data_IF_080361907993
#
_entry.id   IF_080361907993
#
_cell.length_a   1.000
_cell.length_b   1.000
_cell.length_c   1.000
_cell.angle_alpha   90.00
_cell.angle_beta   90.00
_cell.angle_gamma   90.00
#
_symmetry.space_group_name_H-M   'P 1'
#
loop_
_entity.id
_entity.type
_entity.pdbx_description
1 polymer ?
#
# COMPACT_ATOMS: atom_id res chain seq x y z
N UNK A 1 10.80 -8.33 2.82
CA UNK A 1 11.49 -7.19 3.00
C UNK A 1 12.04 -6.31 1.86
N UNK A 2 12.55 -6.70 1.19
CA UNK A 2 13.33 -6.03 -0.31
C UNK A 2 12.81 -5.79 -1.48
N UNK A 3 11.08 -6.82 -1.72
CA UNK A 3 10.33 -7.23 -2.20
C UNK A 3 9.41 -5.76 -2.15
N UNK A 4 9.04 -5.40 -0.92
CA UNK A 4 7.82 -4.53 -0.14
C UNK A 4 8.78 -3.15 -0.51
N UNK A 5 9.85 -3.15 -0.07
CA UNK A 5 10.98 -2.03 -0.27
C UNK A 5 11.06 -1.34 -1.88
N UNK A 6 11.23 -2.25 -3.07
CA UNK A 6 10.77 -1.65 -4.40
C UNK A 6 9.74 -1.46 -4.52
N UNK A 7 8.82 -2.12 -4.28
CA UNK A 7 7.28 -1.31 -4.41
C UNK A 7 7.26 -0.24 -4.18
N UNK A 8 7.57 0.00 -2.73
CA UNK A 8 7.09 1.17 -2.25
C UNK A 8 7.85 2.45 -3.13
N UNK A 9 9.26 2.06 -3.39
CA UNK A 9 10.24 2.62 -4.01
C UNK A 9 9.78 3.21 -5.43
N UNK A 10 8.99 2.33 -6.36
CA UNK A 10 8.31 2.54 -7.37
C UNK A 10 7.32 3.67 -7.58
N UNK A 11 6.13 3.22 -6.12
CA UNK A 11 4.98 3.89 -5.93
C UNK A 11 5.42 5.56 -5.87
N UNK A 12 6.44 5.90 -4.89
CA UNK A 12 7.07 7.01 -4.55
C UNK A 12 7.45 7.80 -5.72
N UNK A 13 8.67 7.20 -6.59
CA UNK A 13 8.69 7.43 -8.06
C UNK A 13 8.06 8.15 -8.84
N UNK A 14 7.28 7.15 -9.19
CA UNK A 14 6.03 7.08 -10.13
C UNK A 14 5.03 8.23 -9.72
N UNK A 15 5.18 8.75 -8.34
CA UNK A 15 4.15 9.60 -7.62
C UNK A 15 4.75 11.50 -8.00
N UNK A 16 5.93 11.17 -7.43
CA UNK A 16 6.46 12.13 -7.86
C UNK A 16 6.90 12.77 -9.47
N UNK A 17 7.06 11.59 -9.81
CA UNK A 17 7.13 12.05 -11.63
C UNK A 17 5.79 12.47 -12.13
N UNK A 18 4.81 12.06 -12.15
CA UNK A 18 3.49 12.20 -12.38
C UNK A 18 2.91 13.73 -11.46
N UNK A 19 3.39 13.78 -10.40
CA UNK A 19 2.84 15.10 -9.76
C UNK A 19 3.41 16.50 -10.58
N UNK A 20 4.51 16.25 -10.92
CA UNK A 20 5.47 17.47 -11.57
C UNK A 20 4.48 17.48 -13.60
N UNK A 21 4.41 16.54 -13.97
CA UNK A 21 3.60 16.68 -15.04
C UNK A 21 2.48 16.90 -14.77
N UNK A 22 1.60 16.73 -14.20
CA UNK A 22 0.09 17.23 -14.19
C UNK A 22 -0.18 18.74 -13.31
N UNK A 23 0.87 18.80 -12.94
CA UNK A 23 1.16 20.53 -12.47
C UNK A 23 1.45 21.19 -13.35
N UNK A 24 2.11 20.82 -14.22
CA UNK A 24 2.98 21.63 -15.60
C UNK A 24 1.62 21.77 -16.77
N UNK A 25 0.83 20.69 -16.81
CA UNK A 25 0.10 20.49 -17.38
C UNK A 25 -1.12 21.50 -17.18
N UNK A 26 -1.72 21.06 -16.42
CA UNK A 26 -2.63 22.11 -15.67
C UNK A 26 -2.67 23.37 -15.81
N UNK A 27 -1.28 24.11 -15.52
CA UNK A 27 -0.63 25.42 -15.41
C UNK A 27 -0.64 25.84 -17.22
N UNK A 28 -0.16 25.11 -17.84
CA UNK A 28 -0.54 25.12 -19.16
C UNK A 28 -1.30 25.24 -19.88
N UNK A 29 -2.60 24.38 -19.39
CA UNK A 29 -3.72 25.07 -19.80
C UNK A 29 -4.43 25.78 -19.51
N UNK A 30 -4.15 26.76 -17.93
CA UNK A 30 -4.76 27.71 -17.32
C UNK A 30 -4.33 28.74 -18.58
N UNK A 31 -3.06 28.76 -18.70
CA UNK A 31 -2.80 29.76 -19.48
C UNK A 31 -2.80 29.62 -21.06
N UNK A 32 -3.27 28.71 -21.62
CA UNK A 32 -3.45 28.53 -22.83
C UNK A 32 -5.33 29.46 -22.66
N UNK A 33 -6.01 28.83 -21.67
CA UNK A 33 -7.32 29.76 -21.41
C UNK A 33 -7.26 31.01 -21.32
N UNK A 34 -6.23 31.35 -20.69
CA UNK A 34 -5.93 32.86 -20.01
C UNK A 34 -5.58 33.84 -21.41
N UNK A 35 -4.76 33.53 -22.26
CA UNK A 35 -4.63 33.75 -23.32
C UNK A 35 -5.56 33.93 -24.61
N UNK A 36 -6.31 33.03 -24.28
CA UNK A 36 -7.50 32.70 -25.37
C UNK A 36 -8.65 33.77 -25.17
N UNK A 37 -8.54 34.28 -23.65
CA UNK A 37 -10.17 35.14 -23.20
C UNK A 37 -9.18 36.42 -23.92
N UNK A 38 -7.82 36.71 -23.50
CA UNK A 38 -7.21 38.32 -23.77
C UNK A 38 -7.42 38.34 -25.57
N UNK A 39 -7.34 36.90 -26.44
CA UNK A 39 -7.32 37.76 -27.68
C UNK A 39 -8.83 38.27 -28.13
N UNK A 40 -10.28 37.20 -27.01
CA UNK A 40 -11.39 37.27 -27.82
C UNK A 40 -11.79 38.45 -27.24
N UNK A 41 -11.43 38.79 -25.71
CA UNK A 41 -11.83 40.30 -25.59
C UNK A 41 -10.91 41.68 -26.05
N UNK A 42 -10.06 41.47 -26.57
CA UNK A 42 -9.32 42.59 -27.60
C UNK A 42 -9.61 42.44 -28.83
N UNK A 43 -10.25 41.64 -29.43
CA UNK A 43 -10.65 41.62 -30.51
C UNK A 43 -12.09 42.09 -30.67
N UNK A 44 -12.76 41.66 -29.73
CA UNK A 44 -14.27 42.26 -29.43
C UNK A 44 -14.18 43.54 -28.98
N UNK A 45 -13.43 44.43 -28.49
CA UNK A 45 -13.05 46.00 -28.08
C UNK A 45 -12.40 46.25 -29.62
N UNK A 46 -11.61 45.85 -30.15
CA UNK A 46 -11.70 46.28 -31.74
C UNK A 46 -12.07 46.56 -32.77
N UNK A 47 -13.11 45.36 -32.61
CA UNK A 47 -14.15 45.06 -33.48
C UNK A 47 -15.32 46.17 -33.60
N UNK A 48 -15.72 46.20 -32.28
CA UNK A 48 -16.59 47.65 -31.28
C UNK A 48 -16.08 48.98 -31.88
N UNK A 49 -14.70 49.22 -31.82
CA UNK A 49 -14.22 50.75 -32.24
C UNK A 49 -14.34 50.71 -33.61
N UNK A 50 -14.36 49.72 -34.92
CA UNK A 50 -14.39 50.29 -36.11
C UNK A 50 -15.97 50.45 -36.43
N UNK A 51 -16.07 51.75 -36.41
CA UNK A 51 -17.54 52.01 -36.90
C UNK A 51 -17.69 51.65 -38.54
N UNK A 52 -18.80 50.93 -38.85
CA UNK A 52 -19.26 50.88 -40.07
C UNK A 52 -19.89 49.13 -40.81
N UNK A 53 -19.62 48.03 -39.80
CA UNK A 53 -20.06 47.02 -40.27
C UNK A 53 -21.32 46.73 -39.32
N UNK A 54 -22.40 45.77 -39.69
CA UNK A 54 -23.03 44.73 -39.21
C UNK A 54 -23.02 44.07 -38.02
N UNK A 55 -21.61 44.15 -37.95
CA UNK A 55 -20.90 42.97 -36.89
C UNK A 55 -20.76 43.04 -35.36
N UNK A 56 -21.26 43.72 -35.07
CA UNK A 56 -21.85 44.09 -33.59
C UNK A 56 -22.68 43.11 -32.82
N UNK A 57 -23.54 42.46 -33.83
CA UNK A 57 -24.39 41.91 -33.21
C UNK A 57 -23.81 39.99 -33.34
N UNK A 58 -23.06 40.01 -34.06
CA UNK A 58 -21.96 38.67 -34.33
C UNK A 58 -20.88 38.89 -32.96
N UNK A 59 -20.45 40.03 -32.53
CA UNK A 59 -19.56 39.66 -31.85
C UNK A 59 -20.00 40.15 -30.43
N UNK A 60 -20.80 40.23 -29.78
CA UNK A 60 -21.93 40.03 -28.93
C UNK A 60 -22.26 38.91 -28.71
N UNK A 61 -22.26 37.83 -29.78
CA UNK A 61 -22.79 36.14 -29.92
C UNK A 61 -21.56 35.73 -29.19
N UNK A 62 -20.68 36.00 -29.60
CA UNK A 62 -19.62 35.36 -30.35
C UNK A 62 -18.74 35.45 -28.55
N UNK A 63 -19.19 36.79 -28.11
CA UNK A 63 -18.16 37.26 -26.47
C UNK A 63 -19.17 36.20 -25.83
N UNK A 64 -20.22 36.32 -25.69
CA UNK A 64 -21.04 35.06 -24.70
C UNK A 64 -21.26 34.18 -25.04
N UNK A 65 -21.07 33.27 -26.02
CA UNK A 65 -20.60 31.80 -26.46
C UNK A 65 -19.23 31.29 -25.76
N UNK A 66 -18.33 32.55 -25.97
CA UNK A 66 -16.85 32.43 -25.46
C UNK A 66 -17.31 32.57 -24.09
N UNK A 67 -17.42 33.56 -23.19
CA UNK A 67 -17.94 33.70 -21.92
C UNK A 67 -18.45 32.26 -21.60
N UNK A 68 -19.29 31.72 -22.20
CA UNK A 68 -19.86 30.00 -21.69
C UNK A 68 -18.79 29.46 -21.63
N UNK A 69 -18.00 29.00 -22.69
CA UNK A 69 -17.04 28.43 -22.55
C UNK A 69 -16.02 28.36 -22.12
N UNK A 70 -15.28 29.60 -21.61
CA UNK A 70 -14.42 29.88 -20.84
C UNK A 70 -14.92 29.33 -19.10
N UNK A 71 -16.49 29.88 -18.89
CA UNK A 71 -17.30 29.36 -17.91
C UNK A 71 -16.22 27.56 -17.62
N UNK A 72 -17.01 27.09 -18.46
CA UNK A 72 -16.86 25.58 -18.33
C UNK A 72 -15.36 25.11 -18.46
N UNK A 73 -14.57 26.08 -19.43
CA UNK A 73 -12.88 25.07 -19.09
C UNK A 73 -12.27 25.39 -17.84
N UNK A 74 -12.92 26.55 -17.23
CA UNK A 74 -12.17 27.05 -15.58
C UNK A 74 -12.92 26.05 -14.95
N UNK A 75 -14.35 25.86 -14.64
CA UNK A 75 -14.86 24.61 -14.14
C UNK A 75 -14.27 23.09 -13.97
N UNK A 76 -13.62 22.91 -15.90
CA UNK A 76 -13.04 21.84 -15.79
C UNK A 76 -11.39 21.97 -15.49
N UNK A 77 -10.68 23.06 -14.84
CA UNK A 77 -9.04 22.86 -14.69
C UNK A 77 -9.59 23.01 -12.95
N UNK A 78 -10.40 23.45 -12.72
CA UNK A 78 -10.93 22.99 -11.10
C UNK A 78 -11.01 21.73 -11.00
N UNK A 79 -11.66 21.09 -11.53
CA UNK A 79 -11.75 19.78 -11.37
C UNK A 79 -10.57 18.89 -11.20
N UNK A 80 -10.30 19.35 -12.29
CA UNK A 80 -8.28 18.50 -12.51
C UNK A 80 -7.65 18.93 -11.40
N UNK A 81 -7.65 19.93 -10.85
CA UNK A 81 -6.60 19.95 -9.56
C UNK A 81 -7.05 19.75 -8.75
N UNK A 82 -8.71 19.37 -8.46
CA UNK A 82 -9.38 18.91 -7.37
C UNK A 82 -8.80 17.05 -7.29
N UNK A 83 -9.01 16.41 -8.50
CA UNK A 83 -8.65 15.32 -8.55
C UNK A 83 -6.80 14.60 -8.63
N UNK A 84 -6.18 15.86 -9.18
CA UNK A 84 -4.86 15.87 -9.01
C UNK A 84 -4.35 15.31 -7.22
N UNK A 85 -5.28 16.69 -6.14
CA UNK A 85 -4.93 16.74 -4.90
C UNK A 85 -5.64 15.03 -4.54
N UNK A 86 -6.92 14.57 -4.65
CA UNK A 86 -7.10 13.33 -4.29
C UNK A 86 -6.37 12.00 -4.57
N UNK A 87 -5.30 12.28 -5.79
CA UNK A 87 -4.70 10.65 -5.84
C UNK A 87 -3.79 10.70 -4.97
N UNK A 88 -3.05 11.97 -4.49
CA UNK A 88 -1.86 12.61 -3.87
C UNK A 88 -2.26 11.98 -2.43
N UNK A 89 -3.41 11.98 -1.99
CA UNK A 89 -4.04 12.18 -0.53
C UNK A 89 -4.58 10.53 -0.66
N UNK A 90 -4.62 9.91 -1.32
CA UNK A 90 -5.02 8.43 -1.46
C UNK A 90 -3.75 7.60 -1.61
N UNK A 91 -3.08 8.05 -2.25
CA UNK A 91 -1.42 7.58 -2.56
C UNK A 91 -0.99 7.39 -1.06
N UNK A 92 -0.72 8.48 -0.51
CA UNK A 92 -0.23 8.77 0.84
C UNK A 92 -0.83 7.77 2.32
N UNK A 93 -2.39 7.85 1.92
CA UNK A 93 -3.30 6.67 2.83
C UNK A 93 -2.49 5.51 2.35
N UNK A 94 -2.63 4.70 1.31
CA UNK A 94 -2.22 3.82 0.90
C UNK A 94 -0.86 2.89 1.40
N UNK A 95 0.20 4.10 1.21
CA UNK A 95 1.65 4.08 1.81
C UNK A 95 1.57 4.07 2.98
N UNK A 96 0.66 4.38 4.06
CA UNK A 96 0.80 4.40 5.43
C UNK A 96 0.16 2.62 6.03
N UNK A 97 -1.00 2.73 4.55
CA UNK A 97 -1.84 1.48 5.29
C UNK A 97 -0.85 0.08 5.40
N UNK A 98 0.54 0.42 4.14
CA UNK A 98 0.94 -0.57 3.74
C UNK A 98 2.15 -0.83 5.05
N UNK A 99 2.57 0.09 5.33
CA UNK A 99 3.55 0.13 6.54
C UNK A 99 3.16 0.21 7.96
N UNK A 100 1.83 0.00 8.26
CA UNK A 100 1.35 -0.55 9.24
C UNK A 100 1.06 -2.60 9.05
N UNK A 101 0.50 -2.63 7.86
CA UNK A 101 0.21 -4.23 8.11
C UNK A 101 1.67 -4.39 7.50
N UNK A 102 2.82 -3.67 7.17
CA UNK A 102 4.01 -4.67 7.11
C UNK A 102 4.54 -4.56 8.56
N UNK A 103 4.38 -3.85 9.27
CA UNK A 103 4.52 -3.87 10.99
C UNK A 103 4.02 -4.82 12.12
N UNK A 104 2.56 -4.99 11.59
CA UNK A 104 1.61 -5.53 12.41
C UNK A 104 2.28 -7.21 11.50
N UNK A 105 1.96 -7.24 10.76
CA UNK A 105 2.63 -8.77 10.02
C UNK A 105 4.48 -9.03 10.58
N UNK A 106 4.77 -7.93 10.88
CA UNK A 106 6.21 -7.97 11.19
C UNK A 106 6.26 -9.07 12.88
N UNK A 107 5.53 -8.32 13.89
CA UNK A 107 5.05 -8.55 15.29
C UNK A 107 4.49 -10.29 14.84
N UNK A 108 3.16 -10.72 14.13
CA UNK A 108 3.00 -11.48 14.10
C UNK A 108 3.82 -12.99 13.49
N UNK A 109 4.74 -12.55 13.03
CA UNK A 109 5.78 -13.89 12.91
C UNK A 109 6.64 -13.65 13.95
N UNK A 110 7.03 -12.75 14.44
CA UNK A 110 8.22 -12.91 15.87
C UNK A 110 7.22 -14.33 17.35
N UNK A 111 6.16 -13.62 16.83
CA UNK A 111 5.14 -13.92 18.01
C UNK A 111 4.67 -15.95 17.53
N UNK A 112 4.68 -16.16 16.29
CA UNK A 112 4.51 -17.55 16.05
C UNK A 112 6.39 -18.14 16.29
N UNK A 113 7.18 -17.61 15.98
CA UNK A 113 8.46 -18.08 15.73
C UNK A 113 8.56 -18.06 17.31
N UNK A 114 8.48 -17.63 18.39
CA UNK A 114 8.75 -17.82 19.97
C UNK A 114 7.74 -18.55 20.13
N UNK A 115 6.10 -19.04 19.62
CA UNK A 115 5.68 -19.97 20.02
C UNK A 115 6.28 -21.31 19.44
N UNK A 116 6.43 -21.35 18.02
CA UNK A 116 7.44 -22.73 17.66
C UNK A 116 8.81 -23.16 18.13
N UNK A 117 9.71 -22.31 18.31
CA UNK A 117 11.16 -22.67 18.82
C UNK A 117 11.05 -23.20 20.30
N UNK A 118 10.23 -22.71 21.00
CA UNK A 118 10.14 -23.56 22.74
C UNK A 118 10.11 -24.35 22.47
N UNK A 119 8.44 -25.34 21.90
CA UNK A 119 8.43 -26.64 21.61
C UNK A 119 9.35 -27.42 21.09
N UNK A 120 10.16 -26.98 19.51
CA UNK A 120 10.84 -27.85 19.12
C UNK A 120 11.99 -28.21 19.94
N UNK A 121 12.76 -26.93 20.73
CA UNK A 121 13.92 -27.11 21.77
C UNK A 121 13.96 -28.19 22.73
N UNK A 122 12.55 -28.45 23.55
CA UNK A 122 11.79 -29.44 24.70
C UNK A 122 11.81 -30.86 23.71
N UNK A 123 11.41 -31.01 22.45
CA UNK A 123 10.86 -32.41 21.60
C UNK A 123 12.57 -32.52 21.55
N UNK A 124 13.22 -31.97 20.58
CA UNK A 124 14.52 -32.08 20.36
C UNK A 124 15.56 -32.99 21.64
N UNK A 125 15.77 -32.37 22.86
CA UNK A 125 15.89 -32.96 23.87
C UNK A 125 15.47 -33.74 24.45
N UNK A 126 13.75 -34.09 24.14
CA UNK A 126 13.61 -35.69 24.85
C UNK A 126 13.66 -36.62 23.62
N UNK A 127 14.27 -36.65 22.27
CA UNK A 127 14.62 -36.97 21.33
C UNK A 127 16.09 -37.75 21.45
N UNK A 128 17.17 -36.82 21.51
CA UNK A 128 18.34 -36.72 22.34
C UNK A 128 18.23 -37.85 23.81
N UNK A 129 17.52 -37.86 24.55
CA UNK A 129 17.50 -38.29 25.93
C UNK A 129 17.36 -39.78 25.64
N UNK A 130 16.40 -40.49 24.63
CA UNK A 130 15.85 -41.49 24.40
C UNK A 130 17.07 -41.87 23.36
N UNK A 131 17.54 -41.14 22.66
CA UNK A 131 18.52 -42.07 21.42
C UNK A 131 19.70 -42.26 22.45
N UNK A 132 20.20 -41.53 23.74
CA UNK A 132 21.20 -41.93 24.72
C UNK A 132 20.59 -42.88 25.48
N UNK A 133 19.51 -43.16 25.68
CA UNK A 133 18.89 -44.51 26.49
C UNK A 133 19.18 -43.93 27.70
N UNK A 134 19.10 -42.21 28.11
CA UNK A 134 18.19 -41.62 29.26
C UNK A 134 16.87 -41.56 29.24
N UNK A 135 16.46 -41.80 30.46
CA UNK A 135 14.79 -41.12 30.96
C UNK A 135 14.54 -39.76 30.23
N UNK A 136 13.57 -39.58 29.85
CA UNK A 136 13.39 -37.94 29.22
C UNK A 136 12.73 -37.62 30.22
N UNK A 137 12.86 -36.25 30.00
CA UNK A 137 12.55 -35.27 31.64
C UNK A 137 10.82 -35.06 30.36
N UNK A 138 9.77 -35.23 31.03
CA UNK A 138 8.65 -34.59 30.30
C UNK A 138 8.33 -33.22 30.65
N UNK A 139 8.15 -32.33 30.27
CA UNK A 139 7.59 -30.98 30.70
C UNK A 139 6.53 -30.77 29.79
N UNK A 140 5.10 -30.28 30.83
CA UNK A 140 4.24 -29.73 29.57
C UNK A 140 4.40 -28.76 29.16
N UNK A 141 4.57 -28.40 27.72
CA UNK A 141 4.61 -27.22 26.76
C UNK A 141 3.26 -25.96 27.29
N UNK A 142 3.29 -25.25 26.53
CA UNK A 142 2.43 -23.72 26.93
C UNK A 142 1.40 -24.12 26.34
N UNK A 143 0.23 -23.67 26.72
CA UNK A 143 -1.59 -24.20 26.25
C UNK A 143 -1.30 -23.35 24.48
N UNK A 144 -0.47 -22.35 24.60
CA UNK A 144 -0.35 -21.78 22.99
C UNK A 144 0.43 -22.48 22.33
N UNK A 145 1.25 -22.74 22.55
CA UNK A 145 2.40 -23.52 21.35
C UNK A 145 1.78 -24.47 20.55
N UNK A 146 2.08 -24.61 19.24
CA UNK A 146 1.93 -24.55 18.04
C UNK A 146 1.96 -26.64 18.22
N UNK A 147 2.71 -27.00 18.67
CA UNK A 147 3.10 -28.27 18.48
C UNK A 147 3.13 -29.09 19.27
N UNK A 148 1.90 -28.80 20.60
CA UNK A 148 1.15 -29.40 21.29
C UNK A 148 0.66 -31.05 21.06
N UNK A 149 0.14 -31.18 20.16
CA UNK A 149 -0.71 -32.23 19.87
C UNK A 149 0.70 -33.47 19.27
N UNK A 150 1.50 -32.64 18.49
CA UNK A 150 3.16 -33.21 18.05
C UNK A 150 3.99 -33.68 19.66
N UNK A 151 4.06 -32.87 20.61
CA UNK A 151 4.64 -33.31 22.16
C UNK A 151 4.30 -34.85 22.44
N UNK A 152 2.65 -34.26 22.14
CA UNK A 152 1.63 -35.27 23.36
C UNK A 152 1.88 -36.57 22.57
N UNK A 153 2.31 -37.06 21.29
CA UNK A 153 2.47 -38.13 20.64
C UNK A 153 3.82 -38.60 20.73
N UNK A 154 4.80 -37.78 20.92
CA UNK A 154 6.05 -37.94 21.47
C UNK A 154 6.51 -38.21 22.38
N UNK A 155 5.51 -38.21 23.76
CA UNK A 155 5.49 -38.45 24.96
C UNK A 155 5.11 -40.37 25.01
N UNK A 156 3.91 -40.17 24.28
CA UNK A 156 3.00 -41.37 24.53
C UNK A 156 4.29 -42.85 23.70
N UNK A 157 5.22 -42.16 22.73
CA UNK A 157 5.95 -42.83 21.59
C UNK A 157 7.36 -43.46 22.41
N UNK A 158 7.41 -42.17 22.87
CA UNK A 158 8.72 -42.22 24.50
C UNK A 158 8.34 -43.15 25.76
N UNK A 159 7.07 -43.28 26.30
CA UNK A 159 6.69 -44.33 27.32
C UNK A 159 6.65 -45.32 26.56
N UNK A 160 6.14 -45.70 25.47
CA UNK A 160 6.04 -47.28 25.03
C UNK A 160 7.65 -47.80 24.89
N UNK A 161 8.30 -46.96 24.42
CA UNK A 161 10.00 -47.38 24.33
C UNK A 161 10.65 -47.68 25.47
N UNK A 162 10.36 -46.90 26.60
CA UNK A 162 10.71 -47.29 27.92
C UNK A 162 10.73 -48.62 28.67
N UNK A 163 8.65 -48.26 28.44
CA UNK A 163 8.30 -49.98 28.87
C UNK A 163 9.02 -50.80 28.41
N UNK A 164 8.90 -50.83 27.01
CA UNK A 164 9.58 -52.22 25.94
C UNK A 164 10.83 -52.28 26.54
N UNK A 165 11.71 -51.32 27.18
CA UNK A 165 13.14 -51.61 27.51
C UNK A 165 13.74 -52.73 28.96
N UNK A 166 12.68 -53.00 29.86
CA UNK A 166 12.85 -53.62 31.43
C UNK A 166 11.61 -54.67 31.42
N UNK A 167 12.12 -56.03 31.49
CA UNK A 167 13.63 -56.63 31.80
C UNK A 167 13.88 -57.55 31.11
N UNK A 168 14.42 -57.79 29.72
CA UNK A 168 15.45 -58.90 29.45
C UNK A 168 15.95 -58.57 28.56
N UNK A 169 17.13 -57.89 29.49
CA UNK A 169 18.95 -57.54 28.83
C UNK A 169 19.34 -57.48 29.99
N UNK A 170 19.38 -58.66 31.14
CA UNK A 170 20.41 -58.86 32.47
C UNK A 170 20.64 -60.63 32.08
N UNK A 171 21.47 -60.68 31.09
CA UNK A 171 21.99 -62.15 31.00
C UNK A 171 23.41 -61.84 30.15
#
# INVERSE_FOLDING_TARGET
MIFFAAVIAVIIFFSIMSRNNISTEIRSLEKAAETEDNIVTAFAAYARAVTGLPVKLSIDVIQKDHAESMGAIQDHIVMLKRYADYYFYLLFITIAIMIALAAVYYFYLIRITHRMSGPVFVMSRCIQDLIDGREPRFRSLREKDEFKEMYRKLIELGEKITKGRSPQQRF
#
